data_IF_983461813554
#
_entry.id   IF_983461813554
#
_cell.length_a   1.000
_cell.length_b   1.000
_cell.length_c   1.000
_cell.angle_alpha   90.00
_cell.angle_beta   90.00
_cell.angle_gamma   90.00
#
_symmetry.space_group_name_H-M   'P 1'
#
loop_
_entity.id
_entity.type
_entity.pdbx_description
1 polymer ?
#
# COMPACT_ATOMS: atom_id res chain seq x y z
N UNK A 1 -16.69 3.67 -31.57
CA UNK A 1 -17.14 4.99 -31.19
C UNK A 1 -17.45 5.72 -32.67
N UNK A 2 -18.79 5.91 -33.46
CA UNK A 2 -19.22 6.48 -34.80
C UNK A 2 -18.75 7.85 -34.95
N UNK A 3 -18.94 8.53 -36.11
CA UNK A 3 -19.43 9.90 -36.23
C UNK A 3 -20.76 10.28 -35.59
N UNK A 4 -21.71 9.21 -35.52
CA UNK A 4 -23.07 10.14 -35.13
C UNK A 4 -22.93 10.44 -33.43
N UNK A 5 -21.88 9.87 -32.97
CA UNK A 5 -21.70 10.48 -31.19
C UNK A 5 -20.89 11.73 -31.36
N UNK A 6 -20.28 11.88 -32.00
CA UNK A 6 -19.74 13.44 -32.41
C UNK A 6 -20.62 14.53 -32.53
N UNK A 7 -21.95 14.54 -33.23
CA UNK A 7 -22.56 15.25 -33.73
C UNK A 7 -23.66 15.08 -32.80
N UNK A 8 -24.17 14.44 -31.98
CA UNK A 8 -25.01 15.19 -30.20
C UNK A 8 -24.24 15.59 -30.14
N UNK A 9 -22.88 15.13 -29.12
CA UNK A 9 -22.23 15.92 -28.78
C UNK A 9 -21.55 17.54 -28.74
N UNK A 10 -21.93 17.88 -30.08
CA UNK A 10 -21.76 19.28 -30.89
C UNK A 10 -23.07 19.94 -30.84
N UNK A 11 -24.32 19.73 -29.87
CA UNK A 11 -25.74 20.40 -29.66
C UNK A 11 -25.11 21.40 -28.11
N UNK A 12 -24.19 20.59 -27.50
CA UNK A 12 -23.97 21.09 -25.96
C UNK A 12 -23.62 22.48 -26.18
N UNK A 13 -24.41 23.63 -25.42
CA UNK A 13 -23.82 24.92 -25.36
C UNK A 13 -22.59 25.00 -24.75
N UNK A 14 -21.85 25.78 -24.77
CA UNK A 14 -20.71 26.10 -24.02
C UNK A 14 -20.34 26.32 -22.99
N UNK A 15 -21.72 26.55 -21.87
CA UNK A 15 -21.56 25.84 -20.85
C UNK A 15 -21.56 25.01 -19.68
N UNK A 16 -22.52 23.65 -20.77
CA UNK A 16 -22.54 22.32 -20.40
C UNK A 16 -21.16 21.76 -20.73
N UNK A 17 -20.27 22.41 -22.25
CA UNK A 17 -19.19 21.72 -22.24
C UNK A 17 -18.26 21.70 -21.00
N UNK A 18 -17.75 23.22 -20.74
CA UNK A 18 -17.37 23.61 -19.40
C UNK A 18 -17.41 23.11 -18.09
N UNK A 19 -18.76 22.15 -17.77
CA UNK A 19 -18.90 22.14 -16.85
C UNK A 19 -18.88 20.94 -16.67
N UNK A 20 -19.02 20.03 -17.94
CA UNK A 20 -18.41 18.57 -18.30
C UNK A 20 -17.26 18.35 -18.31
N UNK A 21 -15.85 19.43 -18.47
CA UNK A 21 -14.66 19.14 -18.11
C UNK A 21 -14.43 19.24 -17.19
N UNK A 22 -15.24 20.85 -16.31
CA UNK A 22 -14.96 20.72 -14.38
C UNK A 22 -14.85 19.17 -13.75
N UNK A 23 -16.56 18.57 -14.20
CA UNK A 23 -16.47 17.57 -13.46
C UNK A 23 -15.42 16.38 -14.06
N UNK A 24 -15.00 15.90 -14.99
CA UNK A 24 -13.75 15.06 -15.48
C UNK A 24 -12.96 15.63 -14.72
N UNK A 25 -11.90 16.84 -14.92
CA UNK A 25 -11.07 17.03 -14.20
C UNK A 25 -11.09 17.01 -12.42
N UNK A 26 -12.20 17.12 -11.87
CA UNK A 26 -12.13 17.21 -10.43
C UNK A 26 -12.50 15.62 -10.31
N UNK A 27 -12.35 14.38 -10.86
CA UNK A 27 -12.63 12.95 -10.69
C UNK A 27 -11.20 12.44 -11.29
N UNK A 28 -10.21 13.15 -11.44
CA UNK A 28 -8.62 12.98 -11.84
C UNK A 28 -7.87 12.94 -10.58
N UNK A 29 -8.06 13.39 -9.06
CA UNK A 29 -7.68 13.09 -8.09
C UNK A 29 -8.09 12.01 -7.32
N UNK A 30 -9.18 11.66 -7.39
CA UNK A 30 -10.33 10.75 -7.01
C UNK A 30 -9.25 9.10 -7.44
N UNK A 31 -9.17 9.42 -8.55
CA UNK A 31 -8.98 8.32 -9.45
C UNK A 31 -7.02 7.90 -8.85
N UNK A 32 -6.31 8.86 -9.01
CA UNK A 32 -5.44 8.70 -8.42
C UNK A 32 -5.06 8.36 -7.08
N UNK A 33 -6.03 8.66 -6.18
CA UNK A 33 -6.08 8.38 -4.72
C UNK A 33 -6.55 6.80 -4.94
N UNK A 34 -6.99 5.68 -5.52
CA UNK A 34 -7.70 4.68 -6.12
C UNK A 34 -6.24 4.12 -6.36
N UNK A 35 -5.70 4.52 -7.26
CA UNK A 35 -4.22 4.03 -7.52
C UNK A 35 -3.15 4.30 -6.47
N UNK A 36 -3.33 4.92 -5.85
CA UNK A 36 -1.78 4.90 -4.89
C UNK A 36 -2.10 3.37 -4.22
N UNK A 37 -3.26 2.60 -3.67
CA UNK A 37 -2.96 1.90 -2.78
C UNK A 37 -2.05 0.86 -3.88
N UNK A 38 -1.85 1.13 -5.14
CA UNK A 38 -0.75 0.03 -5.73
C UNK A 38 0.34 0.14 -5.14
N UNK A 39 0.98 1.80 -5.05
CA UNK A 39 2.59 1.98 -4.75
C UNK A 39 2.72 2.11 -3.58
N UNK A 40 1.65 1.74 -2.69
CA UNK A 40 1.32 2.04 -0.75
C UNK A 40 1.46 0.54 -0.42
N UNK A 41 1.48 -0.86 -1.37
CA UNK A 41 1.21 -2.14 -1.38
C UNK A 41 2.34 -2.45 -1.94
N UNK A 42 3.64 -1.77 -2.65
CA UNK A 42 4.26 -2.40 -3.25
C UNK A 42 5.12 -3.01 -2.04
N UNK A 43 5.64 -4.28 -3.03
CA UNK A 43 6.75 -5.02 -1.99
C UNK A 43 8.35 -5.27 -2.76
N UNK A 44 9.05 -4.61 -1.96
CA UNK A 44 9.97 -4.27 -2.41
C UNK A 44 10.71 -5.61 -2.66
N UNK A 45 11.69 -5.99 -2.94
CA UNK A 45 13.27 -7.15 -2.22
C UNK A 45 13.57 -6.34 -1.22
N UNK A 46 13.48 -7.68 0.02
CA UNK A 46 13.81 -7.83 1.57
C UNK A 46 14.04 -9.11 1.45
N UNK A 47 15.22 -8.58 2.74
CA UNK A 47 15.62 -9.77 3.53
C UNK A 47 16.10 -9.77 5.23
N UNK A 48 16.06 -10.58 5.56
CA UNK A 48 16.18 -10.56 7.11
C UNK A 48 17.35 -9.90 7.29
N UNK A 49 17.51 -8.90 8.55
CA UNK A 49 18.96 -8.51 9.29
C UNK A 49 19.73 -9.63 10.06
N UNK A 50 21.01 -9.37 9.91
CA UNK A 50 22.13 -9.97 10.73
C UNK A 50 21.16 -10.10 12.13
N UNK A 51 21.26 -10.71 12.79
CA UNK A 51 21.00 -10.78 14.41
C UNK A 51 21.90 -9.95 14.99
N UNK A 52 21.91 -9.11 15.72
CA UNK A 52 22.50 -8.23 16.60
C UNK A 52 23.53 -8.83 17.29
N UNK A 53 23.79 -9.68 18.03
CA UNK A 53 24.37 -10.53 18.86
C UNK A 53 25.79 -11.05 18.24
N UNK A 54 25.77 -11.13 16.62
CA UNK A 54 26.62 -11.36 15.41
C UNK A 54 27.04 -9.68 14.96
N UNK A 55 26.47 -9.03 14.54
CA UNK A 55 26.55 -7.25 14.68
C UNK A 55 27.25 -6.53 15.77
N UNK A 56 27.50 -6.88 17.17
CA UNK A 56 27.91 -6.31 18.35
C UNK A 56 29.77 -6.46 18.46
N UNK A 57 29.70 -8.01 18.45
CA UNK A 57 30.69 -8.90 18.19
C UNK A 57 31.52 -8.18 17.26
N UNK A 58 31.07 -8.07 15.59
CA UNK A 58 31.80 -7.74 14.69
C UNK A 58 31.73 -5.81 14.24
N UNK A 59 31.58 -5.16 15.42
CA UNK A 59 31.18 -3.88 14.90
C UNK A 59 32.57 -3.02 14.20
N UNK A 60 33.36 -4.02 13.53
CA UNK A 60 34.18 -3.04 12.43
C UNK A 60 33.65 -3.99 10.79
N UNK A 61 32.34 -4.57 10.74
CA UNK A 61 32.16 -5.34 9.60
C UNK A 61 32.31 -4.76 8.49
N UNK A 62 33.45 -4.70 7.93
CA UNK A 62 33.74 -4.65 6.40
C UNK A 62 32.82 -5.09 5.68
N UNK A 63 32.12 -4.36 3.87
CA UNK A 63 31.26 -4.83 3.30
C UNK A 63 30.68 -6.15 2.68
N UNK A 64 32.06 -6.68 2.53
CA UNK A 64 32.23 -8.00 2.30
C UNK A 64 31.90 -9.56 3.44
N UNK A 65 32.01 -8.91 4.65
CA UNK A 65 32.06 -9.70 5.80
C UNK A 65 30.39 -9.55 5.97
N UNK A 66 29.48 -8.30 5.94
CA UNK A 66 28.20 -8.60 6.43
C UNK A 66 28.13 -9.54 5.05
N UNK A 67 27.97 -9.18 4.04
CA UNK A 67 27.52 -9.92 2.89
C UNK A 67 28.06 -12.08 3.45
N UNK A 68 29.43 -12.10 3.62
CA UNK A 68 29.69 -13.37 4.20
C UNK A 68 28.45 -13.88 5.52
N UNK A 69 28.09 -12.47 6.10
CA UNK A 69 27.03 -13.15 7.36
C UNK A 69 25.92 -13.29 6.67
N UNK A 70 25.60 -12.40 6.15
CA UNK A 70 24.40 -12.65 5.32
C UNK A 70 23.90 -13.87 4.49
N UNK A 71 24.79 -14.62 4.07
CA UNK A 71 24.91 -15.78 3.12
C UNK A 71 24.74 -16.97 3.57
N UNK A 72 25.37 -16.82 5.10
CA UNK A 72 25.60 -17.56 6.48
C UNK A 72 24.09 -17.90 7.15
N UNK A 73 24.12 -16.73 7.72
CA UNK A 73 22.52 -16.34 8.47
C UNK A 73 21.27 -16.74 7.97
N UNK A 74 21.26 -16.14 6.90
CA UNK A 74 19.93 -16.31 6.32
C UNK A 74 19.94 -17.92 5.45
N UNK A 75 18.84 -18.48 5.32
CA UNK A 75 18.71 -19.79 4.38
C UNK A 75 18.32 -19.34 2.66
N UNK A 76 18.89 -20.67 2.35
CA UNK A 76 18.90 -20.00 1.12
C UNK A 76 17.34 -20.76 -0.01
N UNK A 77 16.43 -20.59 -0.58
CA UNK A 77 14.87 -20.80 -0.53
C UNK A 77 15.34 -21.18 -2.12
N UNK A 78 14.21 -22.07 -2.89
CA UNK A 78 13.79 -21.96 -4.13
C UNK A 78 12.48 -21.75 -4.45
N UNK A 79 12.29 -19.97 -4.65
CA UNK A 79 11.51 -19.43 -5.35
C UNK A 79 10.43 -19.81 -6.23
N UNK A 80 9.30 -19.60 -6.47
CA UNK A 80 7.93 -19.81 -7.55
C UNK A 80 8.65 -20.44 -9.24
N UNK A 81 9.63 -19.02 -9.50
CA UNK A 81 10.47 -19.47 -10.68
C UNK A 81 11.68 -20.14 -10.42
N UNK A 82 12.08 -21.52 -9.40
CA UNK A 82 12.98 -21.90 -9.42
C UNK A 82 14.76 -21.35 -8.98
N UNK A 83 14.30 -20.39 -8.85
CA UNK A 83 15.55 -19.52 -8.61
C UNK A 83 16.04 -19.65 -7.19
N UNK A 84 17.42 -19.75 -7.47
CA UNK A 84 18.11 -19.77 -5.52
C UNK A 84 17.80 -18.19 -5.04
N UNK A 85 16.33 -18.32 -4.04
CA UNK A 85 16.66 -16.84 -3.30
C UNK A 85 16.92 -16.75 -1.86
N UNK A 86 17.46 -15.79 -1.38
CA UNK A 86 17.54 -15.58 0.04
C UNK A 86 16.20 -15.91 0.79
N UNK A 87 15.99 -16.77 1.93
CA UNK A 87 14.74 -16.37 2.34
C UNK A 87 14.23 -14.76 3.29
N UNK A 88 13.06 -14.61 2.56
CA UNK A 88 12.73 -13.24 3.13
C UNK A 88 12.22 -13.21 4.66
N UNK A 89 11.74 -14.42 5.43
CA UNK A 89 11.24 -14.53 6.80
C UNK A 89 11.62 -15.35 7.47
N UNK A 90 12.79 -16.37 7.48
CA UNK A 90 13.62 -17.09 8.39
C UNK A 90 14.73 -16.79 8.10
N UNK A 91 15.32 -16.67 9.83
CA UNK A 91 17.21 -16.79 9.89
C UNK A 91 17.57 -18.26 10.36
N UNK A 92 18.80 -18.61 10.47
CA UNK A 92 19.07 -19.61 10.94
C UNK A 92 19.30 -19.52 12.29
N UNK A 93 19.57 -20.09 13.72
CA UNK A 93 19.29 -20.06 14.90
C UNK A 93 21.26 -19.96 15.35
N UNK A 94 21.02 -18.90 15.71
CA UNK A 94 22.52 -18.32 16.22
C UNK A 94 22.54 -18.39 17.45
N UNK A 95 21.73 -18.42 18.14
CA UNK A 95 21.66 -18.37 19.84
C UNK A 95 22.76 -19.74 20.35
N UNK A 96 22.93 -20.52 19.81
CA UNK A 96 23.85 -21.88 20.22
C UNK A 96 25.67 -21.30 19.73
N UNK A 97 25.51 -20.31 18.82
CA UNK A 97 27.35 -20.11 18.26
C UNK A 97 28.66 -20.56 19.12
N UNK A 98 28.26 -20.82 20.09
CA UNK A 98 28.88 -20.86 21.70
C UNK A 98 30.28 -21.88 21.48
N UNK A 99 29.54 -23.18 20.59
CA UNK A 99 30.04 -24.51 20.45
C UNK A 99 31.46 -25.17 19.26
N UNK A 100 31.81 -24.05 18.60
CA UNK A 100 32.88 -24.12 17.25
C UNK A 100 33.15 -23.09 17.02
N UNK A 101 34.14 -22.57 17.90
CA UNK A 101 35.04 -21.76 17.69
C UNK A 101 36.45 -22.99 17.59
N UNK A 102 36.56 -23.71 16.38
CA UNK A 102 37.37 -24.85 17.03
C UNK A 102 38.49 -24.79 15.64
N UNK A 103 39.21 -23.29 16.20
CA UNK A 103 40.19 -22.85 15.29
C UNK A 103 40.76 -22.54 13.79
N UNK A 104 39.49 -23.52 12.95
CA UNK A 104 39.74 -23.08 11.38
C UNK A 104 38.10 -22.11 11.04
N UNK A 105 37.69 -21.51 12.10
CA UNK A 105 36.82 -20.24 11.35
C UNK A 105 35.41 -20.80 10.62
N UNK A 106 35.18 -21.75 11.15
CA UNK A 106 33.82 -22.24 10.52
C UNK A 106 32.40 -22.64 11.67
N UNK A 107 31.49 -21.41 11.00
CA UNK A 107 30.61 -21.79 11.74
C UNK A 107 29.38 -22.22 11.17
N UNK A 108 29.46 -23.76 11.47
CA UNK A 108 28.19 -24.87 11.55
C UNK A 108 26.94 -24.24 11.98
N UNK A 109 26.06 -23.64 11.42
CA UNK A 109 24.78 -22.94 11.95
C UNK A 109 23.56 -24.74 12.32
N UNK A 110 23.15 -24.57 12.97
CA UNK A 110 22.12 -25.62 13.13
C UNK A 110 21.09 -25.28 12.26
N UNK A 111 20.60 -26.75 11.76
CA UNK A 111 19.94 -26.68 11.01
C UNK A 111 18.52 -26.27 11.33
N UNK A 112 18.18 -25.41 12.25
CA UNK A 112 16.98 -24.65 12.68
C UNK A 112 16.88 -23.60 12.34
N UNK A 113 15.71 -23.23 12.01
CA UNK A 113 14.79 -21.54 11.20
C UNK A 113 14.35 -21.35 12.33
N UNK A 114 14.33 -19.76 12.51
CA UNK A 114 14.15 -19.05 13.32
C UNK A 114 13.12 -18.17 12.65
N UNK A 115 12.02 -17.57 13.22
CA UNK A 115 10.97 -16.37 12.28
C UNK A 115 12.07 -14.96 12.42
N UNK A 116 12.37 -14.03 11.75
CA UNK A 116 13.10 -13.31 11.51
C UNK A 116 12.50 -11.84 12.26
N UNK A 117 12.94 -11.60 13.44
CA UNK A 117 12.62 -10.55 14.45
C UNK A 117 12.95 -8.50 13.40
N UNK A 118 13.61 -8.42 12.40
CA UNK A 118 14.18 -7.43 11.60
C UNK A 118 14.30 -7.55 10.33
N UNK A 119 14.41 -6.43 9.61
CA UNK A 119 14.40 -6.64 8.00
C UNK A 119 14.91 -5.49 7.47
N UNK A 120 15.65 -5.88 6.68
CA UNK A 120 16.41 -5.13 6.11
C UNK A 120 15.48 -4.84 4.34
N UNK A 121 15.31 -3.76 3.93
CA UNK A 121 14.55 -3.36 2.72
C UNK A 121 15.42 -3.03 1.54
N UNK A 122 15.47 -3.54 0.13
CA UNK A 122 16.43 -2.65 -0.50
C UNK A 122 16.28 -1.46 -1.07
N UNK A 123 14.95 -0.82 -0.69
CA UNK A 123 14.61 0.44 -0.80
C UNK A 123 13.29 0.94 0.64
N UNK A 124 13.53 1.54 1.83
CA UNK A 124 13.56 1.49 2.81
C UNK A 124 12.62 3.11 2.49
N UNK A 125 11.52 3.14 3.21
CA UNK A 125 10.21 4.11 3.10
C UNK A 125 9.71 4.54 1.84
N UNK A 126 9.69 3.29 0.82
CA UNK A 126 8.64 3.49 -0.35
C UNK A 126 7.69 3.46 -0.50
N UNK A 127 7.10 3.17 0.62
CA UNK A 127 6.05 2.17 0.58
C UNK A 127 5.11 2.22 2.06
N UNK A 128 4.54 2.28 2.33
CA UNK A 128 3.37 2.24 3.85
C UNK A 128 3.79 0.10 4.90
N UNK A 129 3.80 -0.60 2.72
CA UNK A 129 4.74 -1.98 3.58
C UNK A 129 5.58 -1.81 4.31
N UNK A 130 6.32 -0.84 3.80
CA UNK A 130 8.25 -1.07 4.02
C UNK A 130 7.96 -0.11 5.93
N UNK A 131 7.03 0.88 5.78
CA UNK A 131 7.48 1.83 6.84
C UNK A 131 6.43 0.79 8.03
N UNK A 132 5.44 0.24 7.81
CA UNK A 132 4.67 -0.08 8.79
C UNK A 132 5.01 -2.18 9.26
N UNK A 133 6.04 -2.23 8.32
CA UNK A 133 6.62 -3.66 8.15
C UNK A 133 5.45 -4.70 8.15
N UNK A 134 4.68 -4.76 7.20
CA UNK A 134 3.83 -5.49 6.89
C UNK A 134 3.83 -6.75 6.15
N UNK A 135 5.01 -7.16 6.79
CA UNK A 135 5.87 -9.08 6.35
C UNK A 135 5.90 -10.18 7.25
N UNK A 136 5.91 -11.12 6.46
CA UNK A 136 6.04 -12.46 7.16
C UNK A 136 4.74 -12.95 8.35
N UNK A 137 4.83 -12.74 9.62
CA UNK A 137 3.38 -13.09 9.96
C UNK A 137 2.56 -11.76 10.05
N UNK A 138 3.03 -10.76 10.09
CA UNK A 138 2.07 -9.82 9.21
C UNK A 138 1.81 -9.09 8.17
N UNK A 139 2.01 -10.47 7.33
CA UNK A 139 1.88 -10.23 5.83
C UNK A 139 0.31 -10.48 5.20
N UNK A 140 -0.71 -11.05 6.43
CA UNK A 140 -2.03 -10.35 6.03
C UNK A 140 -2.26 -9.36 5.90
N UNK A 141 -1.85 -8.18 6.81
CA UNK A 141 -2.24 -6.92 6.66
C UNK A 141 -2.20 -6.24 5.34
N UNK A 142 -1.56 -6.79 4.37
CA UNK A 142 -1.77 -5.86 3.09
C UNK A 142 -2.79 -6.45 2.41
N UNK A 143 -3.62 -7.70 2.38
CA UNK A 143 -4.76 -8.03 1.80
C UNK A 143 -5.59 -7.24 3.13
N UNK A 144 -5.93 -7.12 4.02
CA UNK A 144 -6.61 -6.93 4.78
C UNK A 144 -6.76 -5.11 4.59
N UNK A 145 -5.48 -4.46 4.31
CA UNK A 145 -5.69 -2.85 4.09
C UNK A 145 -7.05 -2.45 2.84
N UNK A 146 -6.09 -3.64 2.02
CA UNK A 146 -7.55 -3.14 0.78
C UNK A 146 -9.05 -4.09 1.05
N UNK A 147 -9.33 -4.77 2.13
CA UNK A 147 -10.25 -5.02 2.20
C UNK A 147 -11.11 -4.32 3.67
N UNK A 148 -10.48 -3.72 4.45
CA UNK A 148 -10.69 -2.13 5.29
C UNK A 148 -11.29 -1.49 4.40
N UNK A 149 -10.50 -0.33 2.95
CA UNK A 149 -10.99 0.33 2.08
C UNK A 149 -12.18 0.07 1.48
N UNK A 150 -12.32 -0.95 0.88
CA UNK A 150 -13.51 -1.80 0.27
C UNK A 150 -14.77 -1.80 1.13
N UNK A 151 -14.39 -2.34 2.27
CA UNK A 151 -16.04 -2.01 3.15
C UNK A 151 -16.12 -0.45 3.87
N UNK A 152 -14.86 0.25 3.95
CA UNK A 152 -15.32 1.70 3.75
C UNK A 152 -16.10 1.97 2.62
N UNK A 153 -15.54 2.21 1.08
CA UNK A 153 -15.99 1.97 -0.14
C UNK A 153 -17.76 1.62 0.02
N UNK A 154 -18.00 0.73 0.35
CA UNK A 154 -19.03 -0.11 0.83
C UNK A 154 -20.07 0.71 1.70
N UNK A 155 -19.78 1.11 2.84
CA UNK A 155 -20.40 1.81 3.80
C UNK A 155 -20.66 3.63 3.21
N UNK A 156 -19.68 4.25 2.93
CA UNK A 156 -19.45 5.43 1.89
C UNK A 156 -21.03 5.87 0.62
N UNK A 157 -20.97 4.24 -0.18
CA UNK A 157 -22.15 4.11 -0.79
C UNK A 157 -23.21 3.97 -0.68
N UNK A 158 -23.52 3.72 0.29
CA UNK A 158 -24.90 3.11 0.65
C UNK A 158 -25.09 4.77 1.81
N UNK A 159 -24.85 5.41 2.32
CA UNK A 159 -24.61 6.52 2.85
C UNK A 159 -25.16 7.81 2.20
N UNK A 160 -24.41 7.63 0.94
CA UNK A 160 -24.16 8.89 -0.27
C UNK A 160 -25.90 9.22 -0.54
N UNK A 161 -26.47 7.95 -1.22
CA UNK A 161 -27.71 7.69 -1.75
C UNK A 161 -28.62 8.90 -1.39
N UNK A 162 -29.11 8.48 0.15
CA UNK A 162 -30.20 8.79 0.66
C UNK A 162 -29.53 10.46 0.92
N UNK A 163 -28.64 10.84 1.30
CA UNK A 163 -27.93 12.27 2.25
C UNK A 163 -28.35 12.75 0.18
N UNK A 164 -28.02 12.64 -1.03
CA UNK A 164 -28.15 12.91 -2.11
C UNK A 164 -29.52 13.55 -2.74
N UNK A 165 -30.26 12.38 -1.76
CA UNK A 165 -31.79 12.57 -2.67
C UNK A 165 -32.27 13.89 -1.36
N UNK A 166 -31.56 14.20 0.03
CA UNK A 166 -32.35 15.49 0.70
C UNK A 166 -31.55 16.28 0.47
N UNK A 167 -30.61 16.46 0.30
CA UNK A 167 -29.57 17.69 0.72
C UNK A 167 -29.41 18.15 -0.76
N UNK A 168 -29.32 17.75 -1.57
CA UNK A 168 -29.42 17.72 -3.50
C UNK A 168 -27.96 17.23 -3.88
N UNK A 169 -27.50 16.65 -4.91
CA UNK A 169 -26.58 16.21 -5.77
C UNK A 169 -25.80 17.09 -5.83
N UNK A 170 -25.73 18.02 -6.00
CA UNK A 170 -24.43 19.07 -5.96
C UNK A 170 -23.66 19.54 -4.65
N UNK A 171 -24.67 19.37 -3.86
CA UNK A 171 -23.79 20.01 -1.83
C UNK A 171 -23.06 18.89 -1.79
N UNK A 172 -23.93 17.70 -1.83
CA UNK A 172 -22.96 16.46 -1.43
C UNK A 172 -22.45 15.81 -2.46
N UNK A 173 -21.87 16.44 -3.77
CA UNK A 173 -20.54 16.05 -4.36
C UNK A 173 -19.68 16.92 -3.68
N UNK A 174 -19.81 18.20 -3.74
CA UNK A 174 -18.97 19.24 -2.99
C UNK A 174 -18.26 18.87 -1.36
N UNK A 175 -19.24 18.09 -0.38
CA UNK A 175 -18.82 17.87 0.79
C UNK A 175 -18.34 16.71 0.70
N UNK A 176 -18.58 15.71 -0.80
CA UNK A 176 -17.79 14.05 -0.54
C UNK A 176 -15.99 14.62 -1.52
N UNK A 177 -15.92 16.09 -2.10
CA UNK A 177 -14.53 16.07 -2.27
C UNK A 177 -14.02 16.67 -1.10
N UNK A 178 -14.69 17.69 -0.68
CA UNK A 178 -13.93 17.98 0.40
C UNK A 178 -13.51 17.28 1.95
N UNK A 179 -14.42 16.35 1.97
CA UNK A 179 -14.25 14.99 3.23
C UNK A 179 -12.75 14.26 2.38
N UNK A 180 -12.87 14.01 1.43
CA UNK A 180 -11.42 13.11 0.69
C UNK A 180 -10.10 13.80 0.61
N UNK A 181 -10.31 15.44 0.61
CA UNK A 181 -9.49 16.04 0.75
C UNK A 181 -8.77 16.17 2.18
N UNK A 182 -9.87 15.97 3.11
CA UNK A 182 -9.17 15.90 4.73
C UNK A 182 -8.82 14.59 5.31
N UNK A 183 -9.35 13.76 4.86
CA UNK A 183 -8.96 12.59 4.67
C UNK A 183 -7.73 11.93 4.73
N UNK A 184 -7.59 12.39 3.08
CA UNK A 184 -6.19 12.42 2.15
C UNK A 184 -5.10 13.39 3.25
N UNK A 185 -5.19 14.62 4.10
CA UNK A 185 -4.40 14.82 4.57
C UNK A 185 -4.28 14.64 5.77
N UNK A 186 -5.19 13.62 6.44
CA UNK A 186 -4.75 12.78 7.83
C UNK A 186 -4.26 11.82 7.54
N UNK A 187 -3.87 10.90 6.04
CA UNK A 187 -3.27 9.48 6.07
C UNK A 187 -1.99 10.16 6.36
N UNK A 188 -1.37 11.36 5.92
CA UNK A 188 -0.13 12.02 5.44
C UNK A 188 0.77 12.05 7.01
N UNK A 189 -0.17 12.05 7.82
CA UNK A 189 0.38 12.21 9.48
C UNK A 189 0.06 11.15 9.98
N UNK A 190 -0.28 9.72 9.34
CA UNK A 190 -0.48 8.58 10.55
C UNK A 190 1.08 8.16 10.76
N UNK A 191 1.18 8.08 12.07
CA UNK A 191 2.61 7.71 12.49
C UNK A 191 2.05 5.85 13.03
N UNK A 192 1.06 5.13 13.15
CA UNK A 192 1.04 4.22 13.95
C UNK A 192 0.55 3.39 12.19
N UNK A 193 0.51 2.12 12.34
CA UNK A 193 -0.22 1.41 11.75
C UNK A 193 -2.09 1.14 11.33
N UNK A 194 -1.88 0.83 13.38
CA UNK A 194 -3.98 1.25 13.47
C UNK A 194 -3.94 2.42 13.28
N UNK A 195 -3.71 3.47 13.26
CA UNK A 195 -4.27 4.55 12.75
C UNK A 195 -4.56 4.89 10.92
N UNK A 196 -3.38 4.47 10.36
CA UNK A 196 -3.40 4.56 9.14
C UNK A 196 -4.51 3.35 8.79
N UNK A 197 -5.02 2.12 9.15
CA UNK A 197 -5.85 0.94 8.96
C UNK A 197 -7.20 1.74 9.24
N UNK A 198 -7.27 2.67 10.37
CA UNK A 198 -8.25 3.59 10.38
C UNK A 198 -8.99 4.65 9.44
N UNK A 199 -7.77 5.48 9.06
CA UNK A 199 -8.01 6.46 8.14
C UNK A 199 -8.21 5.64 6.40
N UNK A 200 -7.46 4.62 6.23
CA UNK A 200 -7.60 3.89 5.20
C UNK A 200 -9.48 3.55 4.85
N UNK A 201 -10.35 3.18 6.17
CA UNK A 201 -11.89 2.97 5.99
C UNK A 201 -12.29 4.68 5.64
N UNK A 202 -12.07 5.28 6.41
CA UNK A 202 -12.52 6.52 6.02
C UNK A 202 -12.11 7.20 4.39
N UNK A 203 -11.06 6.34 3.87
CA UNK A 203 -10.59 7.41 2.74
C UNK A 203 -11.65 6.02 1.39
N UNK A 204 -11.59 5.06 1.87
CA UNK A 204 -12.53 4.10 1.58
C UNK A 204 -13.97 4.91 1.41
N UNK A 205 -14.57 5.03 2.66
CA UNK A 205 -15.78 6.01 2.61
C UNK A 205 -16.22 6.86 2.18
N UNK A 206 -15.02 7.80 1.86
CA UNK A 206 -15.08 9.32 1.18
C UNK A 206 -14.72 8.98 -0.56
N UNK A 207 -14.41 7.81 -1.28
CA UNK A 207 -14.03 7.36 -2.30
C UNK A 207 -15.65 7.16 -3.28
N UNK A 208 -16.56 7.69 -3.07
CA UNK A 208 -17.64 7.83 -3.57
C UNK A 208 -18.02 8.95 -4.85
N UNK A 209 -16.93 10.12 -4.55
CA UNK A 209 -17.14 11.20 -6.02
C UNK A 209 -17.38 10.80 -7.42
N UNK A 210 -17.02 9.49 -7.61
CA UNK A 210 -17.17 9.01 -8.77
C UNK A 210 -18.40 8.89 -9.06
N UNK A 211 -19.27 7.68 -8.15
CA UNK A 211 -20.40 7.47 -8.44
C UNK A 211 -21.29 8.34 -8.33
N UNK A 212 -20.98 9.96 -7.84
CA UNK A 212 -21.80 10.83 -7.26
C UNK A 212 -21.56 12.04 -8.57
N UNK A 213 -19.96 12.09 -9.16
CA UNK A 213 -19.75 12.62 -10.57
C UNK A 213 -20.77 12.03 -11.71
N UNK A 214 -21.21 10.72 -12.04
CA UNK A 214 -21.35 10.03 -13.03
C UNK A 214 -22.97 10.64 -13.09
N UNK A 215 -23.61 10.47 -11.90
CA UNK A 215 -24.96 10.54 -11.40
C UNK A 215 -25.22 12.27 -11.75
N UNK A 216 -24.37 13.33 -11.60
CA UNK A 216 -24.80 14.71 -12.46
C UNK A 216 -24.46 14.92 -13.42
N UNK A 217 -23.62 14.25 -14.17
CA UNK A 217 -23.02 13.78 -15.59
C UNK A 217 -24.60 13.92 -16.38
N UNK A 218 -24.79 12.74 -16.14
CA UNK A 218 -26.19 12.18 -16.93
C UNK A 218 -27.18 13.17 -16.96
N UNK A 219 -27.27 13.55 -15.58
CA UNK A 219 -28.36 14.60 -15.07
C UNK A 219 -28.26 15.68 -16.34
N UNK A 220 -27.07 16.43 -16.39
CA UNK A 220 -26.90 17.44 -16.85
C UNK A 220 -26.81 17.04 -18.51
N UNK A 221 -26.65 15.77 -18.68
CA UNK A 221 -27.13 15.40 -20.04
C UNK A 221 -28.17 15.06 -20.74
N UNK A 222 -28.97 15.10 -19.71
CA UNK A 222 -30.69 14.65 -20.05
C UNK A 222 -30.90 16.16 -20.24
N UNK A 223 -31.12 17.25 -19.80
CA UNK A 223 -31.84 18.75 -19.47
C UNK A 223 -31.06 19.23 -20.67
#
# INVERSE_FOLDING_TARGET
MSKEEFEELNVFGFYQKRLSLLLLLSTIPSCALTFRFLFTLYEPEFHCDVPSALSENYLNVTKSKYEYLLNSTVPWTTDDKQELVRSECSNYDVSDIDFLTNKSGTVWLVNRTLPCKQWRFAQDGVSALTEFKFVCERAWMKPFSFTIYAVGKMCGTFAIGPTSDKFGRRVVFLATLASQFLVALLMSFSPTASMYMSILFFTGATDVVYSAAFSLGIEFAST
#
